data_IF_601799311310
#
_entry.id   IF_601799311310
#
_cell.length_a   1.000
_cell.length_b   1.000
_cell.length_c   1.000
_cell.angle_alpha   90.00
_cell.angle_beta   90.00
_cell.angle_gamma   90.00
#
_symmetry.space_group_name_H-M   'P 1'
#
loop_
_entity.id
_entity.type
_entity.pdbx_description
1 polymer ?
#
# COMPACT_ATOMS: atom_id res chain seq x y z
N UNK A 1 8.53 -16.60 5.39
CA UNK A 1 8.82 -15.71 5.30
C UNK A 1 9.24 -15.37 6.88
N UNK A 2 9.80 -14.03 7.10
CA UNK A 2 10.06 -13.71 8.67
C UNK A 2 9.28 -12.75 9.34
N UNK A 3 9.14 -13.11 10.56
CA UNK A 3 7.98 -12.18 11.12
C UNK A 3 8.55 -11.70 11.93
N UNK A 4 8.47 -10.22 12.37
CA UNK A 4 9.19 -9.12 13.41
C UNK A 4 8.40 -9.24 14.64
N UNK A 5 8.41 -8.52 15.91
CA UNK A 5 7.87 -8.81 16.92
C UNK A 5 6.22 -8.61 16.76
N UNK A 6 5.96 -7.34 16.34
CA UNK A 6 5.19 -6.44 15.83
C UNK A 6 4.03 -7.60 15.33
N UNK A 7 4.87 -8.39 14.27
CA UNK A 7 3.94 -9.81 13.46
C UNK A 7 3.78 -11.11 14.35
N UNK A 8 4.39 -10.91 15.49
CA UNK A 8 4.05 -12.13 15.98
C UNK A 8 2.20 -11.61 16.90
N UNK A 9 2.27 -10.32 17.43
CA UNK A 9 1.57 -10.19 18.24
C UNK A 9 -0.19 -10.29 17.24
N UNK A 10 0.09 -10.03 15.43
CA UNK A 10 -0.51 -9.74 14.95
C UNK A 10 -1.11 -11.07 14.36
N UNK A 11 -0.25 -12.01 14.14
CA UNK A 11 -0.30 -13.47 14.33
C UNK A 11 -1.08 -14.29 14.91
N UNK A 12 -0.62 -13.33 16.54
CA UNK A 12 -1.39 -14.00 17.95
C UNK A 12 -3.35 -13.54 17.65
N UNK A 13 -3.43 -11.90 17.40
CA UNK A 13 -4.97 -11.56 17.12
C UNK A 13 -5.35 -12.21 15.64
N UNK A 14 -4.87 -12.63 14.49
CA UNK A 14 -5.40 -13.47 13.22
C UNK A 14 -5.84 -15.00 13.78
N UNK A 15 -5.26 -15.58 14.96
CA UNK A 15 -5.36 -17.29 15.25
C UNK A 15 -6.34 -17.12 16.36
N UNK A 16 -7.12 -15.53 16.82
CA UNK A 16 -7.80 -16.03 18.09
C UNK A 16 -6.89 -16.16 19.17
N UNK A 17 -5.97 -16.12 19.55
CA UNK A 17 -4.98 -16.91 20.87
C UNK A 17 -4.97 -15.31 21.65
N UNK A 18 -4.92 -14.43 21.07
CA UNK A 18 -5.48 -13.15 21.95
C UNK A 18 -6.31 -12.16 21.13
N UNK A 19 -6.99 -11.41 21.74
CA UNK A 19 -8.30 -10.78 21.52
C UNK A 19 -8.02 -9.57 20.10
N UNK A 20 -8.62 -8.58 19.77
CA UNK A 20 -8.20 -8.22 18.64
C UNK A 20 -8.64 -7.05 19.77
N UNK A 21 -6.86 -6.05 19.34
CA UNK A 21 -6.75 -4.72 19.57
C UNK A 21 -6.33 -3.56 18.73
N UNK A 22 -6.74 -2.30 19.14
CA UNK A 22 -6.45 -0.48 18.72
C UNK A 22 -4.87 -0.79 18.54
N UNK A 23 -4.30 -1.61 18.89
CA UNK A 23 -2.61 -1.14 18.96
C UNK A 23 -1.92 -1.30 17.56
N UNK A 24 -2.47 -2.69 16.92
CA UNK A 24 -2.00 -2.48 15.75
C UNK A 24 -3.19 -2.11 14.58
N UNK A 25 -2.91 -1.65 13.15
CA UNK A 25 -3.97 -1.23 12.38
C UNK A 25 -4.52 -2.63 11.98
N UNK A 26 -5.77 -2.48 12.06
CA UNK A 26 -6.70 -3.50 11.98
C UNK A 26 -7.15 -4.15 10.96
N UNK A 27 -6.71 -3.30 10.17
CA UNK A 27 -7.05 -3.40 8.51
C UNK A 27 -6.19 -4.38 8.05
N UNK A 28 -4.32 -4.13 8.58
CA UNK A 28 -3.39 -5.04 8.69
C UNK A 28 -3.49 -6.56 8.70
N UNK A 29 -4.20 -6.17 9.83
CA UNK A 29 -4.37 -7.73 10.86
C UNK A 29 -5.29 -8.82 10.15
N UNK A 30 -6.59 -7.84 9.51
CA UNK A 30 -7.63 -8.57 8.83
C UNK A 30 -6.82 -9.13 7.48
N UNK A 31 -6.31 -8.37 7.04
CA UNK A 31 -5.26 -8.95 5.54
C UNK A 31 -4.64 -10.01 6.05
N UNK A 32 -3.39 -10.00 6.35
CA UNK A 32 -2.99 -11.16 6.97
C UNK A 32 -3.82 -12.35 7.80
N UNK A 33 -4.78 -12.51 8.47
CA UNK A 33 -5.44 -13.27 8.78
C UNK A 33 -6.54 -13.84 7.56
N UNK A 34 -6.93 -12.97 6.59
CA UNK A 34 -7.50 -13.59 5.72
C UNK A 34 -6.64 -14.63 4.64
N UNK A 35 -5.84 -13.90 4.57
CA UNK A 35 -4.60 -15.24 3.21
C UNK A 35 -3.79 -16.29 4.39
N UNK A 36 -3.39 -16.19 5.52
CA UNK A 36 -3.47 -16.98 6.38
C UNK A 36 -4.37 -17.98 6.93
N UNK A 37 -5.01 -17.85 7.10
CA UNK A 37 -6.47 -18.99 6.78
C UNK A 37 -6.64 -19.44 5.47
N UNK A 38 -6.25 -18.82 4.28
CA UNK A 38 -7.05 -19.22 2.71
C UNK A 38 -5.53 -20.46 2.36
N UNK A 39 -4.36 -19.97 3.19
CA UNK A 39 -3.11 -21.22 3.12
C UNK A 39 -2.91 -21.98 3.87
N UNK A 40 -3.54 -21.77 5.34
CA UNK A 40 -3.88 -22.89 6.13
C UNK A 40 -4.79 -24.36 5.92
N UNK A 41 -5.84 -23.63 5.48
CA UNK A 41 -6.98 -24.13 4.96
C UNK A 41 -6.69 -25.15 3.59
N UNK A 42 -5.66 -24.81 2.99
CA UNK A 42 -5.05 -25.73 1.99
C UNK A 42 -4.09 -26.92 2.17
N UNK A 43 -3.28 -27.14 3.45
CA UNK A 43 -2.44 -27.69 3.63
C UNK A 43 -2.26 -28.15 5.04
N UNK A 44 -3.13 -27.68 6.45
CA UNK A 44 -2.98 -27.41 7.69
C UNK A 44 -2.03 -26.82 8.23
N UNK A 45 -0.96 -26.47 7.00
CA UNK A 45 0.50 -25.88 7.73
C UNK A 45 0.08 -24.70 8.05
N UNK A 46 0.83 -24.10 9.33
CA UNK A 46 1.10 -22.21 9.76
C UNK A 46 2.18 -22.21 8.44
N UNK A 47 3.04 -22.84 8.51
CA UNK A 47 4.40 -22.10 7.06
C UNK A 47 3.08 -21.73 6.32
N UNK A 48 2.39 -22.44 5.39
CA UNK A 48 1.83 -22.25 4.05
C UNK A 48 0.77 -21.11 4.44
N UNK A 49 -0.03 -20.97 5.58
CA UNK A 49 -0.35 -19.68 5.77
C UNK A 49 0.11 -18.50 5.65
N UNK A 50 1.62 -18.63 6.29
CA UNK A 50 2.35 -17.36 6.53
C UNK A 50 2.93 -17.42 5.29
N UNK A 51 3.00 -17.85 4.40
CA UNK A 51 3.83 -17.76 2.82
C UNK A 51 2.26 -17.69 2.06
N UNK A 52 1.40 -17.79 1.96
CA UNK A 52 0.65 -17.62 1.07
C UNK A 52 -0.10 -15.60 1.57
N UNK A 53 0.02 -15.51 2.71
CA UNK A 53 0.40 -14.01 3.10
C UNK A 53 1.57 -13.31 2.48
N UNK A 54 2.95 -13.47 2.56
CA UNK A 54 3.76 -13.50 1.69
C UNK A 54 3.98 -13.10 0.49
N UNK A 55 3.28 -13.91 -0.42
CA UNK A 55 2.99 -13.84 -1.58
C UNK A 55 2.05 -12.95 -2.12
N UNK A 56 1.21 -12.75 -1.27
CA UNK A 56 0.51 -11.69 -1.74
C UNK A 56 0.84 -9.86 -1.14
N UNK A 57 1.51 -10.29 -0.43
CA UNK A 57 2.53 -8.66 -0.37
C UNK A 57 3.47 -8.84 -1.16
N UNK A 58 4.30 -10.04 -1.10
CA UNK A 58 5.27 -9.63 -3.16
C UNK A 58 4.67 -9.08 -3.91
N UNK A 59 3.61 -9.87 -4.56
CA UNK A 59 2.74 -9.88 -5.86
C UNK A 59 1.82 -8.24 -5.85
N UNK A 60 1.76 -7.54 -4.80
CA UNK A 60 1.19 -6.20 -4.16
C UNK A 60 2.74 -5.50 -4.68
N UNK A 61 3.30 -5.22 -3.87
CA UNK A 61 4.24 -4.53 -4.34
C UNK A 61 5.07 -5.00 -5.49
N UNK A 62 5.09 -5.90 -6.29
CA UNK A 62 5.53 -6.26 -7.90
C UNK A 62 4.72 -5.27 -8.71
N UNK A 63 3.27 -5.58 -8.38
CA UNK A 63 2.70 -4.75 -9.05
C UNK A 63 2.78 -3.24 -9.30
N UNK A 64 2.81 -2.56 -7.83
CA UNK A 64 3.17 -0.79 -7.81
C UNK A 64 4.11 -0.87 -7.83
N UNK A 65 5.35 -1.19 -8.58
CA UNK A 65 6.71 -1.53 -8.64
C UNK A 65 6.81 -0.96 -9.79
N UNK A 66 5.97 -2.03 -10.54
CA UNK A 66 5.83 -2.45 -12.31
C UNK A 66 4.95 -0.79 -12.45
N UNK A 67 3.83 -0.62 -11.88
CA UNK A 67 3.29 0.58 -12.21
C UNK A 67 3.86 1.67 -12.23
N UNK A 68 4.47 1.45 -10.93
CA UNK A 68 5.56 3.09 -11.43
C UNK A 68 6.51 3.26 -12.33
N UNK A 69 7.09 2.61 -12.71
CA UNK A 69 8.26 2.15 -13.82
C UNK A 69 7.51 2.39 -14.94
N UNK A 70 5.98 1.72 -15.31
CA UNK A 70 5.57 2.19 -16.47
C UNK A 70 4.73 3.97 -16.09
N UNK A 71 4.69 4.47 -15.31
CA UNK A 71 4.03 5.90 -15.22
C UNK A 71 5.70 6.47 -15.61
N UNK A 72 6.89 6.48 -15.10
CA UNK A 72 7.75 6.86 -15.38
C UNK A 72 8.28 6.93 -17.07
N UNK A 73 7.95 5.65 -17.86
CA UNK A 73 8.33 5.10 -18.87
C UNK A 73 7.28 6.63 -19.61
N UNK A 74 5.95 6.28 -19.64
CA UNK A 74 4.65 7.40 -20.38
C UNK A 74 5.58 8.44 -19.68
N UNK A 75 5.88 8.73 -18.76
CA UNK A 75 6.33 10.44 -18.28
C UNK A 75 7.60 11.10 -18.93
N UNK A 76 8.48 10.41 -20.14
CA UNK A 76 9.34 10.45 -20.59
C UNK A 76 10.67 10.30 -20.38
N UNK A 77 11.04 9.34 -18.68
CA UNK A 77 12.09 9.40 -18.03
C UNK A 77 13.05 8.59 -19.32
N UNK A 78 14.24 8.67 -19.16
CA UNK A 78 15.42 8.39 -20.15
C UNK A 78 15.50 7.06 -19.75
N UNK A 79 15.78 5.93 -20.87
CA UNK A 79 16.24 4.30 -20.81
C UNK A 79 17.14 4.72 -19.41
N UNK A 80 18.03 5.24 -19.15
CA UNK A 80 19.39 5.09 -17.66
C UNK A 80 18.32 5.10 -16.74
N UNK A 81 17.58 6.22 -16.09
CA UNK A 81 16.88 5.79 -15.23
C UNK A 81 15.50 5.02 -15.26
N UNK A 82 15.01 4.76 -15.89
CA UNK A 82 13.89 3.19 -15.93
C UNK A 82 14.89 1.35 -15.46
N UNK A 83 15.95 1.67 -16.28
CA UNK A 83 17.20 0.54 -15.95
C UNK A 83 17.82 0.89 -13.95
N UNK A 84 18.20 2.29 -13.92
CA UNK A 84 18.30 2.24 -12.15
C UNK A 84 17.22 1.78 -11.30
N UNK A 85 16.01 2.32 -12.01
CA UNK A 85 15.31 1.85 -11.03
C UNK A 85 14.86 0.84 -10.79
N UNK A 86 14.53 -0.21 -11.82
CA UNK A 86 14.61 -1.23 -11.86
C UNK A 86 15.36 -2.15 -11.24
N UNK A 87 16.98 -1.83 -11.42
CA UNK A 87 17.92 -2.12 -10.80
C UNK A 87 18.14 -2.25 -9.37
N UNK A 88 17.26 -0.70 -9.03
CA UNK A 88 17.35 -0.24 -7.36
C UNK A 88 16.29 -1.52 -6.93
N UNK A 89 14.72 -1.88 -7.39
CA UNK A 89 13.79 -2.54 -6.62
C UNK A 89 14.42 -4.21 -6.46
N UNK A 90 15.07 -4.51 -7.85
CA UNK A 90 15.42 -6.06 -8.36
C UNK A 90 16.41 -6.34 -7.55
N UNK A 91 17.70 -5.53 -7.79
CA UNK A 91 19.13 -5.84 -6.82
C UNK A 91 19.17 -5.49 -5.68
N UNK A 92 18.63 -4.64 -5.05
CA UNK A 92 19.19 -4.47 -3.93
C UNK A 92 18.12 -5.06 -2.36
N UNK A 93 19.28 -5.77 -2.07
CA UNK A 93 19.13 -7.16 -1.14
C UNK A 93 17.64 -6.59 -0.17
N UNK A 94 17.94 -5.34 0.20
CA UNK A 94 17.01 -4.33 1.38
C UNK A 94 15.76 -5.30 0.53
N UNK A 95 15.33 -4.68 -0.40
CA UNK A 95 13.86 -4.83 -1.33
C UNK A 95 13.58 -6.24 -1.40
N UNK A 96 14.49 -7.28 -1.05
CA UNK A 96 14.14 -8.74 -1.11
C UNK A 96 14.08 -9.28 -0.20
N UNK A 97 14.84 -8.94 1.52
CA UNK A 97 14.81 -9.20 2.74
C UNK A 97 13.11 -8.29 3.42
N UNK A 98 13.05 -7.21 3.19
CA UNK A 98 10.91 -6.21 3.22
C UNK A 98 10.28 -7.19 2.68
N UNK A 99 10.57 -7.80 1.41
CA UNK A 99 9.10 -8.16 0.53
C UNK A 99 9.09 -9.50 1.26
N UNK A 100 9.70 -10.32 1.84
CA UNK A 100 9.41 -11.77 2.85
C UNK A 100 9.72 -11.82 4.09
N UNK A 101 9.33 -10.23 4.65
CA UNK A 101 8.95 -9.86 6.18
C UNK A 101 7.68 -8.98 6.03
N UNK A 102 6.83 -9.96 7.58
CA UNK A 102 5.36 -9.85 7.54
C UNK A 102 5.75 -8.51 8.27
N UNK A 103 5.29 -7.67 7.56
CA UNK A 103 5.44 -6.08 8.27
C UNK A 103 4.11 -5.13 7.79
N UNK A 104 3.75 -4.51 8.35
CA UNK A 104 2.79 -3.89 8.08
C UNK A 104 3.36 -2.80 6.94
N UNK A 105 3.95 -1.65 7.70
CA UNK A 105 5.05 -0.35 7.18
C UNK A 105 5.11 -1.33 5.06
N UNK A 106 5.41 -2.41 5.26
CA UNK A 106 5.91 -2.54 3.46
C UNK A 106 4.58 -2.08 2.83
N UNK A 107 3.25 -2.89 3.03
CA UNK A 107 2.04 -2.63 2.23
C UNK A 107 1.93 -0.44 2.14
N UNK A 108 2.32 -0.33 3.59
CA UNK A 108 1.82 0.86 3.61
C UNK A 108 3.11 1.88 2.60
N UNK A 109 4.41 1.63 2.94
CA UNK A 109 5.07 1.88 1.87
C UNK A 109 4.65 1.83 0.52
N UNK A 110 4.21 0.53 0.00
CA UNK A 110 3.90 0.58 -1.23
C UNK A 110 2.74 1.39 -1.66
N UNK A 111 1.41 1.64 -1.15
CA UNK A 111 0.45 1.88 -1.01
C UNK A 111 0.41 3.66 -1.22
N UNK A 112 1.53 3.84 -0.64
CA UNK A 112 2.07 5.67 -0.58
C UNK A 112 2.36 5.71 -1.70
N UNK A 113 3.44 5.23 -1.86
CA UNK A 113 3.52 5.42 -3.55
C UNK A 113 2.74 4.97 -4.42
N UNK A 114 2.11 4.07 -4.64
CA UNK A 114 0.83 4.45 -5.24
C UNK A 114 0.20 5.39 -5.79
N UNK A 115 -0.36 6.26 -4.30
CA UNK A 115 -0.81 7.08 -3.88
C UNK A 115 -0.42 8.64 -4.73
N UNK A 116 1.07 8.48 -4.51
CA UNK A 116 1.67 9.68 -4.86
C UNK A 116 1.84 9.63 -6.69
N UNK A 117 1.57 8.40 -7.29
CA UNK A 117 2.14 8.21 -8.85
C UNK A 117 0.07 8.38 -9.11
N UNK A 118 -0.50 8.29 -8.77
CA UNK A 118 -2.27 8.69 -8.79
C UNK A 118 -2.17 10.27 -8.82
N UNK A 119 -1.65 10.65 -8.01
CA UNK A 119 -1.26 12.21 -7.92
C UNK A 119 -0.60 13.09 -8.91
N UNK A 120 0.13 12.42 -9.26
CA UNK A 120 1.42 12.76 -10.48
C UNK A 120 0.55 13.01 -11.65
N UNK A 121 0.07 11.12 -11.94
CA UNK A 121 -0.95 11.44 -12.80
C UNK A 121 -1.80 12.58 -13.18
N UNK A 122 -2.47 12.54 -12.06
CA UNK A 122 -3.33 13.51 -11.96
C UNK A 122 -3.41 15.16 -12.37
N UNK A 123 -2.20 15.36 -12.20
CA UNK A 123 -1.52 16.61 -12.76
C UNK A 123 -1.18 16.84 -13.61
N UNK A 124 -0.77 15.34 -14.44
CA UNK A 124 -0.10 15.63 -15.63
C UNK A 124 -1.35 15.53 -16.94
N UNK A 125 -2.55 15.06 -16.24
CA UNK A 125 -3.66 14.96 -17.07
C UNK A 125 -5.06 15.31 -16.39
N UNK A 126 -5.63 16.43 -15.93
CA UNK A 126 -6.87 16.85 -15.21
C UNK A 126 -8.21 16.18 -15.45
N UNK A 127 -8.30 15.50 -16.98
CA UNK A 127 -9.24 14.90 -17.48
C UNK A 127 -9.33 13.60 -17.25
N UNK A 128 -8.38 13.15 -16.45
CA UNK A 128 -8.82 11.39 -16.40
C UNK A 128 -9.59 10.62 -15.88
N UNK A 129 -9.31 9.33 -16.81
CA UNK A 129 -10.07 8.45 -16.97
C UNK A 129 -11.20 8.04 -15.16
N UNK A 130 -12.11 7.39 -14.92
CA UNK A 130 -12.60 7.04 -13.72
C UNK A 130 -11.65 6.38 -12.64
N UNK A 131 -10.96 5.55 -13.35
CA UNK A 131 -10.20 4.39 -13.13
C UNK A 131 -8.81 4.97 -11.78
N UNK A 132 -8.61 6.37 -12.78
CA UNK A 132 -7.10 6.78 -11.64
C UNK A 132 -7.99 7.59 -10.66
N UNK A 133 -8.90 7.97 -10.55
CA UNK A 133 -10.03 8.50 -9.28
C UNK A 133 -10.14 7.10 -8.35
N UNK A 134 -10.30 6.21 -8.91
CA UNK A 134 -10.57 5.02 -7.97
C UNK A 134 -9.22 4.72 -7.17
N UNK A 135 -8.23 4.68 -8.24
CA UNK A 135 -6.96 4.10 -8.15
C UNK A 135 -6.23 5.42 -6.73
N UNK A 136 -6.43 6.33 -6.94
CA UNK A 136 -6.43 7.47 -5.98
C UNK A 136 -7.13 7.18 -4.53
N UNK A 137 -8.52 6.76 -4.43
CA UNK A 137 -9.60 6.80 -3.73
C UNK A 137 -8.64 5.64 -2.75
N UNK A 138 -8.56 4.91 -3.63
CA UNK A 138 -8.21 2.61 -3.06
C UNK A 138 -6.66 3.31 -1.77
N UNK A 139 -5.73 3.84 -3.02
CA UNK A 139 -4.91 3.53 -2.41
C UNK A 139 -4.74 4.50 -1.48
N UNK A 140 -5.32 6.10 -1.26
CA UNK A 140 -5.27 6.74 -0.30
C UNK A 140 -5.76 5.72 1.11
N UNK A 141 -7.12 5.53 0.85
CA UNK A 141 -7.73 4.77 2.03
C UNK A 141 -6.69 3.24 2.68
N UNK A 142 -6.18 2.88 1.59
CA UNK A 142 -4.85 1.87 2.66
C UNK A 142 -4.00 2.65 3.33
N UNK A 143 -3.35 4.09 2.86
CA UNK A 143 -2.71 4.70 3.64
C UNK A 143 -3.09 5.72 4.90
N UNK A 144 -4.46 5.71 4.65
CA UNK A 144 -5.03 6.31 6.66
C UNK A 144 -5.15 4.75 7.03
N UNK A 145 -5.48 3.92 6.69
CA UNK A 145 -6.23 2.63 7.44
C UNK A 145 -4.36 1.25 7.76
N UNK A 146 -3.92 1.47 6.71
CA UNK A 146 -2.60 0.29 7.38
C UNK A 146 -1.42 1.02 8.37
N UNK A 147 -1.46 1.77 8.73
CA UNK A 147 -0.65 2.80 10.02
C UNK A 147 -1.37 3.91 10.88
N UNK A 148 -1.41 3.61 11.71
CA UNK A 148 -1.86 4.26 12.90
C UNK A 148 -1.52 5.95 12.04
N UNK A 149 -0.37 6.07 12.30
CA UNK A 149 0.34 7.11 11.46
C UNK A 149 -0.15 8.15 10.27
N UNK A 150 -0.15 6.75 9.69
CA UNK A 150 -1.09 7.46 7.56
C UNK A 150 -1.80 8.29 7.79
N UNK A 151 -2.91 8.31 8.50
CA UNK A 151 -4.07 9.27 9.05
C UNK A 151 -3.30 10.77 8.86
N UNK A 152 -2.26 10.92 9.60
CA UNK A 152 -2.03 12.05 10.29
C UNK A 152 -1.23 12.82 9.02
N UNK A 153 -0.28 11.66 8.54
CA UNK A 153 0.21 11.99 7.22
C UNK A 153 -0.81 12.53 5.83
N UNK A 154 -1.68 11.77 6.08
CA UNK A 154 -2.79 12.33 4.62
C UNK A 154 -3.44 13.69 5.24
N UNK A 155 -3.63 13.72 6.34
CA UNK A 155 -4.49 15.52 7.03
C UNK A 155 -3.66 16.37 7.15
N UNK A 156 -1.83 15.76 7.23
CA UNK A 156 -0.90 17.13 6.81
C UNK A 156 -0.48 17.44 5.59
N UNK A 157 -1.02 16.33 4.38
CA UNK A 157 -0.78 16.60 2.85
C UNK A 157 -2.20 17.06 2.68
N UNK A 158 -2.41 17.10 2.71
CA UNK A 158 -4.30 17.30 2.33
C UNK A 158 -4.46 18.94 1.60
N UNK A 159 -4.06 19.97 2.46
CA UNK A 159 -3.90 21.43 2.06
C UNK A 159 -2.85 21.67 0.92
N UNK A 160 -1.86 21.22 0.90
CA UNK A 160 -0.56 21.01 -0.65
C UNK A 160 -1.61 20.51 -1.68
N UNK A 161 -2.18 19.17 -1.57
CA UNK A 161 -2.50 18.65 -2.50
C UNK A 161 -3.76 19.59 -3.30
N UNK A 162 -4.87 19.72 -2.49
CA UNK A 162 -5.86 21.20 -2.31
C UNK A 162 -5.46 22.06 -3.42
N UNK A 163 -4.28 22.52 -2.84
CA UNK A 163 -3.65 24.03 -3.57
C UNK A 163 -2.80 23.44 -5.01
N UNK A 164 -1.91 22.43 -5.10
CA UNK A 164 -1.93 21.50 -6.42
C UNK A 164 -3.04 21.56 -7.29
N UNK A 165 -4.51 20.69 -7.08
CA UNK A 165 -5.43 20.55 -7.84
C UNK A 165 -6.56 21.98 -7.42
N UNK A 166 -5.99 23.39 -7.36
CA UNK A 166 -6.69 24.51 -7.57
C UNK A 166 -7.83 24.32 -8.61
N UNK A 167 -7.37 23.94 -9.91
CA UNK A 167 -8.79 24.13 -11.27
C UNK A 167 -9.21 22.95 -10.51
N UNK A 168 -9.05 21.80 -10.15
CA UNK A 168 -10.11 20.42 -10.29
C UNK A 168 -10.75 20.61 -8.26
N UNK A 169 -10.39 21.71 -7.65
CA UNK A 169 -10.59 21.48 -6.30
C UNK A 169 -11.91 20.97 -5.81
N UNK A 170 -12.82 21.58 -6.59
CA UNK A 170 -14.09 20.62 -5.69
C UNK A 170 -14.34 18.59 -5.64
N UNK A 171 -13.45 18.51 -7.30
CA UNK A 171 -13.62 16.95 -7.34
C UNK A 171 -12.49 16.27 -6.29
N UNK A 172 -11.21 17.03 -6.37
CA UNK A 172 -10.27 16.65 -5.68
C UNK A 172 -10.92 16.50 -4.19
N UNK A 173 -11.02 17.47 -2.88
CA UNK A 173 -11.87 17.83 -2.06
C UNK A 173 -12.80 16.50 -1.83
N UNK A 174 -13.84 16.33 -2.47
CA UNK A 174 -14.35 15.20 -2.55
C UNK A 174 -14.13 13.87 -2.37
N UNK A 175 -13.25 13.44 -3.36
CA UNK A 175 -12.20 12.18 -2.84
C UNK A 175 -11.64 12.14 -2.04
N UNK A 176 -11.09 13.36 -1.34
CA UNK A 176 -9.97 13.14 0.10
C UNK A 176 -11.08 12.91 1.28
N UNK A 177 -12.20 13.61 0.92
CA UNK A 177 -12.83 13.32 1.96
C UNK A 177 -13.57 12.58 2.22
N UNK A 178 -14.26 11.82 0.88
CA UNK A 178 -14.59 10.28 0.91
C UNK A 178 -13.32 9.21 1.37
N UNK A 179 -12.04 9.27 1.44
CA UNK A 179 -11.19 8.35 1.84
C UNK A 179 -10.98 8.60 3.35
N UNK A 180 -11.05 10.32 3.58
CA UNK A 180 -10.95 10.35 5.33
C UNK A 180 -12.67 9.53 6.10
N UNK A 181 -13.59 9.77 5.43
CA UNK A 181 -15.11 8.97 6.14
C UNK A 181 -14.53 7.54 5.75
N UNK A 182 -14.45 6.97 4.86
CA UNK A 182 -14.35 6.00 5.06
C UNK A 182 -12.78 4.96 6.09
N UNK A 183 -11.99 5.57 5.99
CA UNK A 183 -10.67 5.52 7.17
C UNK A 183 -10.89 5.44 8.59
N UNK A 184 -12.17 6.75 9.11
CA UNK A 184 -12.70 6.70 10.16
C UNK A 184 -13.63 5.49 11.14
#
# INVERSE_FOLDING_TARGET
GVLTPDSISQFSQATGLIPFSNHHPILHTLLFSLFYHIGFFLTGSINTGIACYVLFQMCTMAAIETYTLSLLARSGASRLWLILSFCFWGLVPFHAIFAVTVWKDILFSGFMLLYLCFLYELLCNPDNRPGIWAGLSLSGFFVCTLRSNGLYIFLFTLPFVLFAFRRTWKKMFAVQVGILLLSL
#
